data_IF_075630395773
#
_entry.id   IF_075630395773
#
_cell.length_a   1.000
_cell.length_b   1.000
_cell.length_c   1.000
_cell.angle_alpha   90.00
_cell.angle_beta   90.00
_cell.angle_gamma   90.00
#
_symmetry.space_group_name_H-M   'P 1'
#
loop_
_entity.id
_entity.type
_entity.pdbx_description
1 polymer ?
#
# COMPACT_ATOMS: atom_id res chain seq x y z
N UNK A 1 -2.58 -9.60 2.38
CA UNK A 1 -2.44 -9.99 0.87
C UNK A 1 -3.79 -10.05 0.06
N UNK A 2 -3.13 -9.63 -1.31
CA UNK A 2 -4.33 -10.01 -2.32
C UNK A 2 -4.17 -11.40 -2.99
N UNK A 3 -3.21 -11.38 -3.35
CA UNK A 3 -2.60 -12.57 -4.03
C UNK A 3 -2.69 -12.86 -5.60
N UNK A 4 -3.55 -12.42 -6.16
CA UNK A 4 -3.77 -12.53 -7.59
C UNK A 4 -4.41 -10.54 -7.81
N UNK A 5 -3.55 -10.13 -8.18
CA UNK A 5 -3.64 -8.85 -8.87
C UNK A 5 -3.23 -8.80 -10.68
N UNK A 6 -4.28 -9.06 -11.64
CA UNK A 6 -4.18 -8.60 -12.85
C UNK A 6 -4.98 -8.34 -13.56
N UNK A 7 -5.19 -7.96 -14.63
CA UNK A 7 -5.97 -7.43 -15.63
C UNK A 7 -7.50 -7.82 -15.76
N UNK A 8 -7.50 -9.48 -15.34
CA UNK A 8 -8.56 -10.06 -15.43
C UNK A 8 -9.16 -9.71 -13.79
N UNK A 9 -8.77 -9.33 -13.42
CA UNK A 9 -9.31 -8.99 -11.49
C UNK A 9 -9.74 -7.79 -11.29
N UNK A 10 -9.62 -6.52 -12.17
CA UNK A 10 -10.40 -5.18 -11.97
C UNK A 10 -11.34 -4.75 -13.20
N UNK A 11 -12.27 -4.22 -12.49
CA UNK A 11 -13.37 -3.72 -13.28
C UNK A 11 -13.04 -2.04 -12.76
N UNK A 12 -13.53 -0.79 -14.16
CA UNK A 12 -13.60 0.12 -14.02
C UNK A 12 -15.01 0.54 -14.33
N UNK A 13 -16.16 1.35 -13.43
CA UNK A 13 -16.71 1.94 -14.22
C UNK A 13 -16.74 3.86 -13.74
N UNK A 14 -17.23 4.21 -14.78
CA UNK A 14 -17.11 5.43 -15.46
C UNK A 14 -18.13 6.31 -14.62
N UNK A 15 -19.70 5.36 -14.63
CA UNK A 15 -20.75 5.98 -14.75
C UNK A 15 -21.52 5.11 -13.61
N UNK A 16 -22.06 5.86 -12.20
CA UNK A 16 -22.26 7.59 -12.08
C UNK A 16 -21.01 7.99 -11.36
N UNK A 17 -20.40 7.29 -11.43
CA UNK A 17 -18.42 7.83 -10.86
C UNK A 17 -17.44 7.02 -11.08
N UNK A 18 -16.55 7.36 -11.38
CA UNK A 18 -15.29 6.85 -11.33
C UNK A 18 -15.13 5.51 -9.91
N UNK A 19 -15.12 4.73 -10.75
CA UNK A 19 -15.13 3.72 -9.40
C UNK A 19 -14.15 1.97 -10.12
N UNK A 20 -13.36 1.80 -9.15
CA UNK A 20 -12.68 0.48 -9.21
C UNK A 20 -12.99 -0.91 -8.58
N UNK A 21 -13.16 -1.81 -9.08
CA UNK A 21 -14.11 -2.51 -8.45
C UNK A 21 -12.62 -4.19 -8.83
N UNK A 22 -12.12 -4.92 -7.43
CA UNK A 22 -11.49 -6.19 -7.39
C UNK A 22 -12.65 -6.84 -7.08
N UNK A 23 -12.38 -8.17 -8.37
CA UNK A 23 -13.03 -9.52 -8.65
C UNK A 23 -11.90 -10.77 -8.36
N UNK A 24 -12.49 -11.55 -7.94
CA UNK A 24 -11.80 -12.78 -7.65
C UNK A 24 -11.15 -12.70 -6.51
N UNK A 25 -11.64 -12.09 -5.05
CA UNK A 25 -11.31 -11.89 -3.75
C UNK A 25 -10.96 -13.12 -3.32
N UNK A 26 -11.24 -14.44 -3.56
CA UNK A 26 -10.63 -15.85 -2.65
C UNK A 26 -9.61 -15.97 -2.73
N UNK A 27 -8.64 -15.48 -3.76
CA UNK A 27 -7.27 -15.38 -2.91
C UNK A 27 -6.53 -14.74 -2.04
N UNK A 28 -7.87 -13.93 -1.62
CA UNK A 28 -7.39 -12.77 -0.47
C UNK A 28 -6.93 -13.92 1.08
N UNK A 29 -5.95 -13.31 1.94
CA UNK A 29 -5.44 -13.95 2.79
C UNK A 29 -4.79 -13.09 3.62
N UNK A 30 -5.13 -13.33 5.20
CA UNK A 30 -4.24 -12.89 6.35
C UNK A 30 -2.70 -13.42 6.12
N UNK A 31 -1.75 -12.81 6.35
CA UNK A 31 -0.26 -13.02 6.29
C UNK A 31 -0.20 -14.07 7.80
N UNK A 32 0.70 -15.68 6.67
CA UNK A 32 0.32 -16.66 7.83
C UNK A 32 -0.45 -17.51 7.60
N UNK A 33 -1.68 -17.76 6.97
CA UNK A 33 -3.06 -18.21 6.58
C UNK A 33 -2.90 -18.66 5.30
N UNK A 34 -3.08 -20.44 4.93
CA UNK A 34 -3.55 -20.54 3.58
C UNK A 34 -4.84 -19.64 2.71
N UNK A 35 -4.27 -19.48 1.57
CA UNK A 35 -5.66 -18.71 1.12
C UNK A 35 -6.91 -20.19 1.09
N UNK A 36 -8.07 -19.60 -0.12
CA UNK A 36 -9.14 -20.34 0.18
C UNK A 36 -8.72 -21.56 -1.44
N UNK A 37 -8.39 -20.53 -2.23
CA UNK A 37 -7.72 -21.34 -3.54
C UNK A 37 -6.44 -21.47 -3.60
N UNK A 38 -6.04 -22.23 -4.48
CA UNK A 38 -4.20 -22.33 -4.58
C UNK A 38 -4.28 -21.09 -5.59
N UNK A 39 -2.96 -20.52 -5.34
CA UNK A 39 -2.36 -19.21 -6.47
C UNK A 39 -2.34 -19.88 -7.81
N UNK A 40 -3.22 -19.26 -9.03
CA UNK A 40 -2.73 -18.98 -10.29
C UNK A 40 -2.01 -18.29 -10.83
N UNK A 41 -0.95 -18.65 -11.82
CA UNK A 41 -0.14 -17.15 -12.17
C UNK A 41 -0.78 -16.94 -13.57
N UNK A 42 -1.46 -15.42 -14.01
CA UNK A 42 -1.56 -15.10 -15.10
C UNK A 42 -0.52 -14.73 -15.83
N UNK A 43 -0.29 -15.07 -16.99
CA UNK A 43 0.34 -14.73 -18.28
C UNK A 43 1.22 -13.14 -17.86
N UNK A 44 2.05 -12.92 -18.13
CA UNK A 44 2.85 -11.56 -18.21
C UNK A 44 2.55 -10.99 -16.79
N UNK A 45 2.20 -11.31 -15.84
CA UNK A 45 2.02 -10.74 -14.11
C UNK A 45 2.99 -11.80 -13.29
N UNK A 46 3.61 -12.03 -13.63
CA UNK A 46 4.41 -13.06 -12.49
C UNK A 46 5.81 -12.06 -12.36
N UNK A 47 5.99 -11.83 -10.73
CA UNK A 47 7.16 -11.08 -10.38
C UNK A 47 8.39 -12.30 -10.99
N UNK A 48 9.72 -11.98 -11.93
CA UNK A 48 10.48 -12.90 -12.38
C UNK A 48 11.68 -13.50 -10.94
N UNK A 49 11.51 -12.71 -9.66
CA UNK A 49 12.24 -13.08 -8.96
C UNK A 49 11.55 -14.12 -7.88
N UNK A 50 10.32 -14.64 -7.98
CA UNK A 50 9.79 -15.54 -7.42
C UNK A 50 8.96 -16.93 -7.94
N UNK A 51 8.96 -17.74 -7.94
CA UNK A 51 7.86 -18.75 -8.38
C UNK A 51 6.51 -18.37 -8.50
N UNK A 52 5.58 -18.40 -9.68
CA UNK A 52 4.39 -17.72 -10.03
C UNK A 52 3.67 -17.81 -9.17
N UNK A 53 3.88 -19.34 -8.39
CA UNK A 53 2.47 -19.48 -7.47
C UNK A 53 2.89 -19.17 -5.98
N UNK A 54 3.79 -18.12 -5.71
CA UNK A 54 4.14 -17.78 -4.85
C UNK A 54 3.72 -16.16 -4.20
N UNK A 55 2.05 -16.23 -3.67
CA UNK A 55 1.47 -14.78 -3.32
C UNK A 55 2.13 -14.12 -1.74
N UNK A 56 2.74 -13.18 -1.84
CA UNK A 56 3.23 -12.65 -0.65
C UNK A 56 2.97 -10.84 -0.78
N UNK A 57 3.03 -10.00 0.20
CA UNK A 57 3.15 -8.46 0.62
C UNK A 57 4.27 -8.08 -0.86
N UNK A 58 5.07 -8.74 -0.89
CA UNK A 58 6.10 -8.31 -1.85
C UNK A 58 5.63 -8.24 -3.78
N UNK A 59 5.48 -9.33 -3.77
CA UNK A 59 4.43 -10.00 -5.11
C UNK A 59 3.29 -9.04 -5.21
N UNK A 60 2.74 -8.90 -4.40
CA UNK A 60 1.29 -7.67 -4.49
C UNK A 60 1.85 -6.34 -4.96
N UNK A 61 3.16 -6.00 -4.00
CA UNK A 61 4.10 -4.83 -4.62
C UNK A 61 4.36 -4.77 -5.77
N UNK A 62 4.93 -6.03 -6.76
CA UNK A 62 5.01 -5.80 -7.79
C UNK A 62 4.15 -5.39 -8.55
N UNK A 63 2.82 -6.55 -8.50
CA UNK A 63 1.81 -6.37 -9.41
C UNK A 63 1.15 -5.35 -9.07
N UNK A 64 1.51 -4.48 -7.79
CA UNK A 64 0.69 -3.25 -7.79
C UNK A 64 1.34 -2.65 -9.14
N UNK A 65 2.76 -2.39 -9.18
CA UNK A 65 3.34 -1.62 -9.95
C UNK A 65 3.29 -1.57 -11.40
N UNK A 66 2.78 -3.43 -11.79
CA UNK A 66 2.69 -3.53 -13.19
C UNK A 66 1.09 -2.91 -13.35
N UNK A 67 0.43 -2.89 -12.63
CA UNK A 67 -0.75 -1.69 -12.89
C UNK A 67 -0.60 -0.72 -12.89
N UNK A 68 0.02 -0.06 -11.85
CA UNK A 68 0.37 1.30 -12.25
C UNK A 68 1.34 1.74 -13.47
N UNK A 69 2.29 1.12 -13.83
CA UNK A 69 3.41 1.70 -14.97
C UNK A 69 2.06 1.40 -16.62
N UNK A 70 0.99 -0.35 -16.83
CA UNK A 70 0.48 -0.56 -18.13
C UNK A 70 -0.48 0.64 -18.38
N UNK A 71 -1.37 1.19 -16.99
CA UNK A 71 -2.41 2.33 -17.12
C UNK A 71 -1.14 4.22 -17.72
N UNK A 72 -0.42 4.14 -16.90
CA UNK A 72 0.04 5.39 -17.42
C UNK A 72 0.98 5.31 -18.32
N UNK A 73 0.91 4.03 -18.91
CA UNK A 73 1.96 4.21 -20.52
C UNK A 73 0.69 3.86 -21.60
N UNK A 74 -0.58 3.09 -20.95
CA UNK A 74 -1.28 2.28 -21.97
C UNK A 74 -0.30 0.92 -22.62
N UNK A 75 0.86 0.89 -22.16
CA UNK A 75 0.83 -0.67 -22.71
C UNK A 75 0.72 -1.77 -21.93
N UNK A 76 0.19 -2.81 -21.84
CA UNK A 76 -0.26 -3.90 -21.60
C UNK A 76 1.24 -5.00 -21.06
N UNK A 77 2.29 -5.03 -22.07
CA UNK A 77 3.86 -5.66 -21.85
C UNK A 77 4.59 -4.75 -20.82
N UNK A 78 4.31 -3.24 -20.35
CA UNK A 78 5.80 -2.81 -19.44
C UNK A 78 5.73 -3.43 -18.56
N UNK A 79 7.12 -3.58 -18.03
CA UNK A 79 7.23 -4.35 -16.35
C UNK A 79 8.15 -3.62 -16.03
N UNK A 80 8.44 -3.49 -14.40
CA UNK A 80 9.25 -2.68 -13.85
C UNK A 80 10.67 -3.25 -14.88
N UNK A 81 11.35 -2.11 -14.50
CA UNK A 81 12.40 -2.03 -14.94
C UNK A 81 13.20 -1.76 -16.52
N UNK A 82 11.88 -1.78 -17.16
CA UNK A 82 11.53 -1.34 -18.92
C UNK A 82 11.42 0.00 -18.66
N UNK A 83 11.56 1.16 -19.41
CA UNK A 83 11.26 2.40 -19.85
C UNK A 83 10.04 3.05 -19.45
N UNK A 84 9.70 3.35 -19.04
CA UNK A 84 7.73 4.56 -19.14
C UNK A 84 7.71 5.43 -19.80
N UNK A 85 7.31 4.69 -21.08
CA UNK A 85 6.45 5.90 -22.23
C UNK A 85 5.19 6.13 -22.11
N UNK A 86 5.14 7.15 -20.75
CA UNK A 86 4.10 7.48 -20.03
C UNK A 86 3.46 8.42 -21.18
N UNK A 87 2.08 8.20 -21.40
CA UNK A 87 0.83 9.02 -22.05
C UNK A 87 1.40 10.54 -21.89
N UNK A 88 1.30 11.51 -23.17
CA UNK A 88 1.65 12.64 -22.59
C UNK A 88 0.60 13.30 -21.80
N UNK A 89 1.19 14.35 -20.87
CA UNK A 89 -0.14 15.08 -20.23
C UNK A 89 -0.90 14.51 -19.27
N UNK A 90 -0.50 13.00 -18.84
CA UNK A 90 -1.30 12.27 -17.88
C UNK A 90 -0.36 12.59 -16.38
N UNK A 91 0.16 13.22 -16.46
CA UNK A 91 0.85 13.52 -14.73
C UNK A 91 1.65 14.79 -15.08
N UNK A 92 1.79 15.83 -13.49
CA UNK A 92 2.84 16.79 -14.06
C UNK A 92 4.10 16.27 -13.54
N UNK A 93 5.42 17.54 -13.64
CA UNK A 93 6.61 16.82 -13.38
C UNK A 93 6.98 16.19 -11.87
N UNK A 94 6.18 16.50 -11.12
CA UNK A 94 6.10 15.91 -9.75
C UNK A 94 5.59 14.45 -9.46
N UNK A 95 4.51 14.30 -10.29
CA UNK A 95 4.50 12.69 -9.90
C UNK A 95 5.02 12.00 -11.17
N UNK A 96 5.46 12.67 -12.59
CA UNK A 96 6.08 11.81 -13.21
C UNK A 96 7.53 11.45 -12.60
N UNK A 97 8.30 12.13 -12.27
CA UNK A 97 9.72 11.89 -11.81
C UNK A 97 9.36 10.67 -10.37
N UNK A 98 8.10 10.62 -9.44
CA UNK A 98 8.14 10.09 -8.42
C UNK A 98 7.59 8.89 -9.13
N UNK A 99 6.52 9.07 -10.06
CA UNK A 99 6.23 7.58 -10.81
C UNK A 99 7.41 6.37 -11.25
N UNK A 100 8.21 6.93 -12.03
CA UNK A 100 9.59 6.79 -12.96
C UNK A 100 10.53 5.89 -11.69
N UNK A 101 10.69 6.88 -10.46
CA UNK A 101 11.47 5.83 -9.10
C UNK A 101 10.84 4.95 -8.85
N UNK A 102 9.42 5.16 -8.66
CA UNK A 102 8.40 3.55 -8.04
C UNK A 102 8.66 2.77 -8.67
N UNK A 103 9.04 3.15 -9.82
CA UNK A 103 8.71 1.74 -11.06
C UNK A 103 9.84 1.16 -11.34
N UNK A 104 10.82 1.81 -11.63
CA UNK A 104 12.33 1.56 -11.46
C UNK A 104 12.60 0.41 -9.98
N UNK A 105 12.05 1.37 -9.06
CA UNK A 105 12.94 0.90 -8.03
C UNK A 105 11.67 -0.79 -7.48
N UNK A 106 10.61 -1.30 -8.22
CA UNK A 106 9.59 -2.04 -8.02
C UNK A 106 10.71 -3.45 -8.68
N UNK A 107 11.54 -2.99 -9.70
CA UNK A 107 12.22 -4.19 -10.40
C UNK A 107 13.55 -5.04 -9.25
N UNK A 108 13.45 -3.99 -7.92
CA UNK A 108 14.39 -4.36 -7.07
C UNK A 108 13.85 -5.42 -6.23
N UNK A 109 14.95 -5.73 -5.37
CA UNK A 109 15.21 -7.48 -4.66
C UNK A 109 14.00 -8.08 -3.57
N UNK A 110 13.43 -8.47 -2.80
CA UNK A 110 12.19 -8.67 -2.18
C UNK A 110 13.08 -7.88 -1.04
N UNK A 111 11.44 -6.92 -0.51
CA UNK A 111 11.66 -5.70 0.78
C UNK A 111 11.50 -4.47 0.57
N UNK A 112 12.55 -4.36 -1.08
CA UNK A 112 13.12 -3.20 -1.34
C UNK A 112 11.84 -2.18 -2.43
N UNK A 113 10.58 -3.19 -2.84
CA UNK A 113 9.75 -2.88 -3.67
C UNK A 113 8.66 -1.35 -3.02
N UNK A 114 8.24 -0.45 -3.77
CA UNK A 114 6.97 0.22 -3.38
C UNK A 114 5.85 0.18 -2.76
N UNK A 115 5.25 0.26 -1.90
CA UNK A 115 3.99 -0.16 -0.99
C UNK A 115 2.64 0.22 -1.91
N UNK A 116 1.68 0.15 -1.88
CA UNK A 116 0.42 0.76 -2.60
C UNK A 116 0.50 2.25 -2.14
N UNK A 117 0.37 2.17 -1.03
CA UNK A 117 0.26 3.67 -0.28
C UNK A 117 1.54 4.46 -0.79
N UNK A 118 2.93 4.25 -1.32
CA UNK A 118 3.99 4.91 -1.66
C UNK A 118 3.12 5.48 -3.50
N UNK A 119 2.88 4.60 -4.43
CA UNK A 119 1.92 4.85 -4.85
C UNK A 119 0.82 5.88 -4.78
N UNK A 120 -0.27 5.84 -4.43
CA UNK A 120 -1.10 6.40 -3.92
C UNK A 120 -0.62 7.96 -3.97
N UNK A 121 0.49 8.11 -2.77
CA UNK A 121 1.05 9.53 -2.86
C UNK A 121 1.74 10.22 -4.14
N UNK A 122 2.28 9.50 -4.90
CA UNK A 122 2.81 9.57 -5.90
C UNK A 122 2.37 10.46 -7.00
N UNK A 123 0.68 9.31 -7.11
CA UNK A 123 0.05 9.71 -7.76
C UNK A 123 -1.37 10.73 -7.64
N UNK A 124 -1.09 11.67 -6.22
CA UNK A 124 -2.03 12.37 -5.52
C UNK A 124 -1.68 13.51 -6.28
N UNK A 125 -2.45 14.50 -6.13
CA UNK A 125 -2.48 16.05 -6.27
C UNK A 125 -1.59 16.79 -5.41
N UNK A 126 -2.45 16.04 -3.69
CA UNK A 126 -1.28 16.50 -3.01
C UNK A 126 0.07 16.14 -2.75
N UNK A 127 0.65 17.18 -2.55
CA UNK A 127 2.10 17.32 -1.93
C UNK A 127 1.99 16.74 -1.11
N UNK A 128 3.82 16.07 -1.21
CA UNK A 128 4.59 15.49 0.19
C UNK A 128 4.86 16.62 1.00
N UNK A 129 4.02 16.86 2.08
CA UNK A 129 4.59 17.51 3.12
C UNK A 129 5.53 17.26 3.94
N UNK A 130 6.94 17.14 3.01
CA UNK A 130 8.00 17.14 4.12
C UNK A 130 7.61 17.58 5.33
N UNK A 131 7.22 16.92 6.94
CA UNK A 131 7.75 17.09 7.87
C UNK A 131 9.29 16.88 8.34
N UNK A 132 9.55 18.29 8.39
CA UNK A 132 11.37 18.39 9.36
C UNK A 132 10.67 17.88 10.84
N UNK A 133 11.30 16.21 11.21
CA UNK A 133 10.70 16.11 12.26
C UNK A 133 12.11 17.49 13.22
N UNK A 134 10.94 17.49 13.66
CA UNK A 134 11.63 18.40 15.24
C UNK A 134 12.24 17.62 16.06
N UNK A 135 13.06 18.19 16.80
CA UNK A 135 13.95 17.54 17.55
C UNK A 135 12.91 16.71 18.41
N UNK A 136 13.24 15.36 18.59
CA UNK A 136 11.84 14.82 19.72
C UNK A 136 12.33 15.39 21.23
N UNK A 137 11.20 15.70 21.32
CA UNK A 137 10.92 16.65 22.91
C UNK A 137 11.73 15.66 23.82
N UNK A 138 12.37 15.93 24.80
CA UNK A 138 12.76 14.79 25.98
C UNK A 138 11.82 14.69 26.34
N UNK A 139 11.93 12.99 26.49
CA UNK A 139 11.10 12.65 27.02
C UNK A 139 10.97 13.20 28.91
N UNK A 140 9.76 13.70 29.14
CA UNK A 140 9.91 13.78 30.97
C UNK A 140 10.13 12.38 31.38
N UNK A 141 10.76 12.59 32.53
CA UNK A 141 11.31 12.03 33.79
C UNK A 141 10.19 11.66 34.25
N UNK A 142 9.90 10.62 34.23
CA UNK A 142 8.35 9.72 34.92
C UNK A 142 9.09 9.59 36.37
N UNK A 143 8.29 10.18 37.12
CA UNK A 143 8.42 9.91 38.67
C UNK A 143 7.39 8.92 39.32
N UNK A 144 8.42 8.04 39.07
CA UNK A 144 8.15 6.64 39.65
C UNK A 144 7.59 6.97 40.91
N UNK A 145 7.59 7.99 42.05
CA UNK A 145 7.26 8.15 42.84
C UNK A 145 5.60 8.04 42.98
N UNK A 146 5.22 8.49 41.77
CA UNK A 146 3.64 8.34 41.54
C UNK A 146 3.08 7.39 41.63
N UNK A 147 3.84 6.66 40.54
CA UNK A 147 3.22 5.05 40.69
C UNK A 147 2.86 3.89 41.18
N UNK A 148 4.55 4.41 42.66
CA UNK A 148 4.66 3.23 43.38
C UNK A 148 4.10 3.42 45.05
N UNK A 149 3.03 4.66 45.06
CA UNK A 149 2.51 4.57 45.85
C UNK A 149 1.09 3.86 46.12
N UNK A 150 0.56 3.52 47.30
CA UNK A 150 -0.68 2.88 47.84
C UNK A 150 -1.47 3.34 47.15
N UNK A 151 -2.33 3.50 45.91
CA UNK A 151 -3.63 4.03 45.45
C UNK A 151 -4.80 3.91 46.33
N UNK A 152 -4.41 5.18 47.11
CA UNK A 152 -5.79 5.30 48.09
C UNK A 152 -7.15 5.87 46.81
N UNK A 153 -7.71 4.48 46.55
CA UNK A 153 -8.89 4.25 45.49
C UNK A 153 -9.81 4.76 46.29
N UNK A 154 -10.61 6.13 46.13
CA UNK A 154 -11.75 6.66 46.50
C UNK A 154 -12.85 6.27 45.31
N UNK A 155 -14.09 5.11 45.85
CA UNK A 155 -14.81 4.87 45.23
C UNK A 155 -15.65 6.17 44.65
N UNK A 156 -15.64 6.31 43.15
CA UNK A 156 -16.50 6.97 42.61
C UNK A 156 -18.02 6.70 42.63
N UNK A 157 -18.51 7.56 43.22
CA UNK A 157 -20.13 7.53 42.97
C UNK A 157 -20.50 7.89 41.76
N UNK A 158 -21.10 7.08 40.95
CA UNK A 158 -21.62 7.53 39.95
C UNK A 158 -22.93 7.54 39.59
N UNK A 159 -23.52 7.53 40.25
CA UNK A 159 -25.57 8.24 40.81
C UNK A 159 -25.18 9.48 41.71
N UNK A 160 -25.61 10.76 40.84
CA UNK A 160 -26.37 11.53 41.87
C UNK A 160 -27.60 11.30 42.50
N UNK A 161 -27.75 11.39 43.76
CA UNK A 161 -28.79 11.37 44.65
C UNK A 161 -29.22 12.54 44.18
N UNK A 162 -30.73 12.50 43.63
CA UNK A 162 -31.69 12.85 43.16
C UNK A 162 -32.37 12.99 44.35
N UNK A 163 -33.00 14.35 44.77
CA UNK A 163 -33.67 15.30 45.32
C UNK A 163 -33.52 16.81 45.40
#
# INVERSE_FOLDING_TARGET
MIGDISQADVLWSLTPGVAVHFLDCDGFRRVGRAAVQAQAGTPDWNDPLVPSTEASVDTDAYKTSLVAGRVLTQDPYVAPGNELKLVVGCLNDRQEASVRRLFSQAAGERGTRPRPGEWQTALSDRGVITLTAATPRPRPAVDHSVLDRARVRTPISLRAQGR
#
